data_IF_906905809005
#
_entry.id   IF_906905809005
#
_cell.length_a   1.000
_cell.length_b   1.000
_cell.length_c   1.000
_cell.angle_alpha   90.00
_cell.angle_beta   90.00
_cell.angle_gamma   90.00
#
_symmetry.space_group_name_H-M   'P 1'
#
loop_
_entity.id
_entity.type
_entity.pdbx_description
1 polymer ?
#
# COMPACT_ATOMS: atom_id res chain seq x y z
N UNK A 1 4.91 4.19 -12.09
CA UNK A 1 4.17 4.13 -10.59
C UNK A 1 5.31 2.96 -10.19
N UNK A 2 5.97 3.78 -9.20
CA UNK A 2 6.94 3.52 -8.32
C UNK A 2 6.56 3.97 -6.89
N UNK A 3 7.46 3.34 -5.99
CA UNK A 3 7.63 3.63 -4.65
C UNK A 3 9.04 3.89 -4.02
N UNK A 4 9.17 4.97 -2.99
CA UNK A 4 10.37 4.71 -2.00
C UNK A 4 10.05 4.14 -0.83
N UNK A 5 11.34 3.50 -0.13
CA UNK A 5 11.05 3.51 0.75
C UNK A 5 12.10 3.86 1.84
N UNK A 6 12.37 4.54 3.13
CA UNK A 6 13.29 5.51 3.66
C UNK A 6 14.31 3.79 4.61
N UNK A 7 13.89 2.58 4.77
CA UNK A 7 14.39 1.43 4.61
C UNK A 7 13.73 -0.06 4.37
N UNK A 8 15.16 -0.65 4.33
CA UNK A 8 15.01 -1.68 3.74
C UNK A 8 15.41 -2.84 5.46
N UNK A 9 15.64 -2.33 6.69
CA UNK A 9 15.83 -2.77 7.32
C UNK A 9 15.11 -2.17 9.09
N UNK A 10 14.18 -2.84 9.54
CA UNK A 10 13.64 -2.48 10.56
C UNK A 10 14.03 -2.86 11.78
N UNK A 11 13.22 -1.99 13.26
CA UNK A 11 13.46 -2.33 14.18
C UNK A 11 12.02 -2.89 14.64
N UNK A 12 12.03 -4.14 15.40
CA UNK A 12 10.94 -4.05 16.27
C UNK A 12 10.39 -2.95 16.75
N UNK A 13 8.64 -2.45 16.97
CA UNK A 13 7.90 -1.44 16.96
C UNK A 13 8.66 -0.74 16.36
N UNK A 14 9.49 -0.21 15.33
CA UNK A 14 9.61 0.55 14.63
C UNK A 14 8.52 1.18 13.31
N UNK A 15 8.80 2.03 12.97
CA UNK A 15 8.33 2.13 11.46
C UNK A 15 8.66 2.28 10.36
N UNK A 16 7.93 1.89 9.25
CA UNK A 16 8.63 2.01 7.87
C UNK A 16 7.70 3.48 7.22
N UNK A 17 8.68 4.09 6.62
CA UNK A 17 7.88 5.35 5.89
C UNK A 17 8.21 4.69 4.56
N UNK A 18 7.12 4.20 3.40
CA UNK A 18 6.53 4.18 2.44
C UNK A 18 6.20 5.88 1.44
N UNK A 19 6.07 5.77 0.31
CA UNK A 19 5.59 6.64 -0.23
C UNK A 19 5.04 6.14 -2.09
N UNK A 20 4.21 6.39 -2.16
CA UNK A 20 3.30 5.32 -3.24
C UNK A 20 3.48 6.23 -4.04
N UNK A 21 3.87 6.17 -5.36
CA UNK A 21 3.42 6.99 -6.84
C UNK A 21 2.29 6.58 -7.33
N UNK A 22 1.51 7.11 -7.18
CA UNK A 22 0.17 6.97 -8.42
C UNK A 22 0.40 7.35 -9.80
N UNK A 23 -0.52 7.20 -10.62
CA UNK A 23 -0.45 7.94 -12.26
C UNK A 23 -1.84 7.68 -11.93
N UNK A 24 -2.95 8.93 -12.34
CA UNK A 24 -4.64 8.85 -12.39
C UNK A 24 -4.37 8.15 -14.52
N UNK A 25 -4.30 7.06 -14.80
CA UNK A 25 -5.41 7.03 -16.16
C UNK A 25 -6.50 7.65 -16.76
N UNK A 26 -7.44 7.47 -15.93
CA UNK A 26 -8.65 8.23 -15.98
C UNK A 26 -9.02 8.67 -14.91
N UNK A 27 -10.38 9.51 -14.81
CA UNK A 27 -11.26 9.97 -13.97
C UNK A 27 -12.01 8.36 -12.60
N UNK A 28 -12.20 8.58 -11.44
CA UNK A 28 -12.41 7.10 -10.72
C UNK A 28 -14.14 8.18 -10.46
N UNK A 29 -15.34 7.07 -10.24
CA UNK A 29 -16.55 7.98 -9.31
C UNK A 29 -16.09 7.01 -8.17
N UNK A 30 -15.25 6.45 -7.67
CA UNK A 30 -15.44 6.00 -6.87
C UNK A 30 -13.65 6.08 -5.57
N UNK A 31 -14.00 6.57 -4.54
CA UNK A 31 -13.07 6.93 -3.47
C UNK A 31 -12.87 5.60 -2.98
N UNK A 32 -11.51 5.11 -3.09
CA UNK A 32 -10.61 4.10 -2.65
C UNK A 32 -9.61 4.51 -1.57
N UNK A 33 -9.61 3.96 -0.78
CA UNK A 33 -9.09 3.38 0.52
C UNK A 33 -7.74 2.58 0.12
N UNK A 34 -6.66 3.23 0.52
CA UNK A 34 -5.55 2.05 0.21
C UNK A 34 -5.15 1.87 1.47
N UNK A 35 -4.84 0.11 1.06
CA UNK A 35 -4.01 -0.68 2.07
C UNK A 35 -2.85 -0.93 2.22
N UNK A 36 -1.81 -0.51 3.04
CA UNK A 36 0.12 -0.98 3.23
C UNK A 36 0.01 -2.28 3.88
N UNK A 37 0.29 -3.41 4.04
CA UNK A 37 0.28 -4.18 4.94
C UNK A 37 1.71 -4.73 5.09
N UNK A 38 2.18 -5.15 5.97
CA UNK A 38 3.42 -6.05 6.12
C UNK A 38 3.19 -7.15 6.14
N UNK A 39 3.53 -8.12 5.54
CA UNK A 39 3.56 -9.43 5.81
C UNK A 39 4.82 -10.28 6.03
N UNK A 40 4.39 -11.35 7.07
CA UNK A 40 5.64 -12.67 6.81
C UNK A 40 5.19 -13.53 6.26
N UNK A 41 6.31 -14.59 6.02
CA UNK A 41 6.35 -15.74 5.09
C UNK A 41 5.02 -16.80 5.37
N UNK A 42 4.06 -16.68 6.20
CA UNK A 42 3.01 -17.12 6.33
C UNK A 42 1.80 -15.89 6.21
N UNK A 43 1.97 -14.68 5.73
CA UNK A 43 0.81 -13.96 5.20
C UNK A 43 0.18 -13.48 6.39
N UNK A 44 1.10 -13.60 7.59
CA UNK A 44 0.09 -12.69 8.54
C UNK A 44 0.46 -11.47 8.81
N UNK A 45 -0.16 -10.16 9.25
CA UNK A 45 0.16 -9.23 9.27
C UNK A 45 0.46 -8.38 9.89
N UNK A 46 1.71 -7.80 10.04
CA UNK A 46 2.78 -7.32 11.49
C UNK A 46 2.68 -5.99 11.54
N UNK A 47 2.27 -5.18 10.12
CA UNK A 47 2.39 -4.15 10.32
C UNK A 47 1.07 -3.39 9.04
N UNK A 48 0.31 -2.46 9.29
CA UNK A 48 -0.78 -2.23 8.75
C UNK A 48 -0.87 -0.56 8.38
N UNK A 49 -1.39 -0.03 7.69
CA UNK A 49 -1.93 1.17 7.51
C UNK A 49 -2.67 1.45 6.33
N UNK A 50 -4.10 1.49 7.10
CA UNK A 50 -5.18 1.34 5.74
C UNK A 50 -5.27 3.72 5.75
N UNK A 51 -5.71 3.78 4.90
CA UNK A 51 -5.87 5.37 4.68
C UNK A 51 -6.40 5.82 2.96
N UNK A 52 -7.65 6.48 2.94
CA UNK A 52 -8.01 7.05 1.72
C UNK A 52 -6.20 8.38 1.60
N UNK A 53 -5.64 8.02 -0.44
CA UNK A 53 -4.73 8.81 -0.18
C UNK A 53 -4.40 10.52 0.40
N UNK A 54 -3.62 10.46 0.21
CA UNK A 54 -2.51 12.03 1.39
C UNK A 54 -3.26 12.22 2.46
N UNK A 55 -3.45 10.89 3.09
CA UNK A 55 -4.40 10.77 4.58
C UNK A 55 -5.41 11.55 4.50
N UNK A 56 -6.40 11.42 3.41
CA UNK A 56 -7.88 11.81 3.01
C UNK A 56 -7.78 13.24 2.71
N UNK A 57 -7.06 13.55 2.06
CA UNK A 57 -6.83 15.14 1.50
C UNK A 57 -6.79 14.80 -0.05
N UNK A 58 -6.54 13.27 -0.38
CA UNK A 58 -6.49 13.70 -2.25
C UNK A 58 -7.41 12.00 -2.43
N UNK A 59 -8.52 12.14 -2.21
CA UNK A 59 -9.79 11.26 -2.42
C UNK A 59 -9.52 11.04 -4.33
N UNK A 60 -9.51 9.72 -4.34
CA UNK A 60 -9.21 9.42 -5.59
C UNK A 60 -10.41 9.63 -6.78
N UNK A 61 -11.34 10.21 -6.22
CA UNK A 61 -12.36 10.83 -7.32
C UNK A 61 -11.84 11.91 -7.89
N UNK A 62 -11.07 12.70 -6.94
CA UNK A 62 -10.35 14.34 -7.25
C UNK A 62 -9.45 14.08 -8.50
N UNK A 63 -8.81 13.05 -8.32
CA UNK A 63 -7.57 12.67 -9.61
C UNK A 63 -8.04 12.94 -10.74
N UNK A 64 -7.00 14.08 -11.56
CA UNK A 64 -6.81 14.15 -12.87
C UNK A 64 -6.24 13.05 -14.35
N UNK A 65 -6.84 12.96 -14.90
CA UNK A 65 -6.30 12.07 -15.78
C UNK A 65 -4.63 12.63 -16.22
N UNK A 66 -3.80 11.66 -16.18
CA UNK A 66 -2.27 11.97 -16.28
C UNK A 66 -1.49 13.14 -14.69
N UNK A 67 -2.52 13.01 -14.26
CA UNK A 67 -2.23 13.27 -12.55
C UNK A 67 -1.26 12.30 -11.67
N UNK A 68 0.01 12.76 -11.31
CA UNK A 68 0.78 11.64 -10.36
C UNK A 68 0.94 12.05 -8.89
N UNK A 69 0.37 11.60 -8.24
CA UNK A 69 0.44 11.47 -6.57
C UNK A 69 1.28 11.23 -6.01
N UNK A 70 2.08 11.55 -5.30
CA UNK A 70 3.34 11.63 -3.86
C UNK A 70 2.15 11.46 -2.99
N UNK A 71 1.93 10.02 -2.43
CA UNK A 71 1.26 9.39 -1.26
C UNK A 71 1.99 8.87 -0.12
N UNK A 72 1.66 9.35 1.08
CA UNK A 72 2.68 9.09 2.38
C UNK A 72 2.16 8.34 2.98
N UNK A 73 2.54 6.94 3.73
CA UNK A 73 2.30 6.02 4.33
C UNK A 73 3.50 5.61 5.46
N UNK A 74 3.57 6.11 6.90
CA UNK A 74 3.93 5.57 7.98
C UNK A 74 3.27 4.24 8.79
N UNK A 75 3.83 3.06 8.73
CA UNK A 75 3.85 1.83 8.72
C UNK A 75 4.58 0.92 10.18
N UNK A 76 3.74 1.15 11.35
CA UNK A 76 4.42 0.92 12.58
C UNK A 76 4.69 -0.90 12.48
N UNK A 77 5.08 -1.28 12.99
CA UNK A 77 5.66 -2.55 13.44
C UNK A 77 5.17 -3.09 14.58
N UNK A 78 4.40 -4.17 14.90
CA UNK A 78 3.86 -4.53 15.74
C UNK A 78 5.21 -4.90 16.74
N UNK A 79 5.27 -4.53 18.12
CA UNK A 79 6.40 -4.63 18.82
C UNK A 79 6.82 -6.19 19.25
N UNK A 80 6.01 -7.34 19.01
CA UNK A 80 6.29 -8.71 19.08
C UNK A 80 6.08 -9.67 18.14
N UNK A 81 6.66 -8.56 16.73
CA UNK A 81 6.83 -9.55 15.39
C UNK A 81 8.14 -9.77 15.64
N UNK A 82 8.27 -11.20 15.00
CA UNK A 82 9.43 -12.04 14.94
C UNK A 82 10.23 -11.45 14.06
N UNK A 83 11.59 -11.41 14.96
CA UNK A 83 12.99 -10.83 13.55
C UNK A 83 12.90 -12.15 12.50
N UNK A 84 12.94 -11.27 11.23
CA UNK A 84 12.81 -12.60 9.80
C UNK A 84 12.60 -11.21 8.81
N UNK A 85 12.47 -12.11 7.60
CA UNK A 85 12.09 -11.12 6.43
C UNK A 85 10.53 -11.15 6.20
N UNK A 86 10.13 -9.72 5.89
CA UNK A 86 8.69 -9.44 5.82
C UNK A 86 8.44 -9.11 4.04
N UNK A 87 7.40 -9.49 3.57
CA UNK A 87 6.66 -8.44 2.41
C UNK A 87 6.16 -7.66 2.35
N UNK A 88 5.94 -6.59 1.97
CA UNK A 88 5.01 -5.07 1.78
C UNK A 88 4.03 -5.41 0.45
N UNK A 89 2.41 -5.10 0.56
CA UNK A 89 1.62 -5.15 0.10
C UNK A 89 1.11 -4.53 0.07
N UNK A 90 0.19 -3.72 -1.14
CA UNK A 90 -0.59 -2.45 -1.43
C UNK A 90 -1.74 -2.41 -2.03
N UNK A 91 -2.81 -2.59 -2.04
CA UNK A 91 -3.84 -2.44 -2.87
C UNK A 91 -4.78 -1.33 -2.55
N UNK A 92 -6.06 -1.16 -3.25
CA UNK A 92 -7.06 -0.17 -2.85
C UNK A 92 -8.12 -0.95 -2.87
N UNK A 93 -9.12 -0.25 -1.61
CA UNK A 93 -10.38 -0.87 -1.42
C UNK A 93 -11.48 0.47 -1.60
N UNK A 94 -12.84 -0.33 -1.59
CA UNK A 94 -14.18 0.64 -1.59
C UNK A 94 -14.20 0.80 0.08
N UNK A 95 -14.36 1.58 0.98
CA UNK A 95 -14.17 1.52 2.25
C UNK A 95 -15.29 1.05 2.83
N UNK A 96 -16.78 1.27 1.77
CA UNK A 96 -18.39 1.08 2.32
C UNK A 96 -18.17 -0.59 2.16
N UNK A 97 -17.83 -1.18 1.50
CA UNK A 97 -18.19 -2.83 0.89
C UNK A 97 -17.07 -3.54 1.13
N UNK A 98 -16.07 -3.48 1.44
CA UNK A 98 -14.25 -3.81 1.59
C UNK A 98 -14.29 -4.64 0.06
N UNK A 99 -14.79 -4.43 -1.26
CA UNK A 99 -14.42 -4.93 -2.37
C UNK A 99 -13.13 -4.29 -2.69
N UNK A 100 -12.03 -5.36 -3.18
CA UNK A 100 -10.94 -4.84 -3.74
C UNK A 100 -11.32 -3.96 -5.27
N UNK A 101 -10.31 -3.16 -5.61
CA UNK A 101 -10.08 -2.48 -6.93
C UNK A 101 -9.47 -3.80 -7.60
N UNK A 102 -9.60 -4.56 -8.48
CA UNK A 102 -9.10 -5.10 -9.28
C UNK A 102 -7.82 -4.76 -10.43
N UNK A 103 -6.72 -5.22 -10.24
CA UNK A 103 -5.43 -5.10 -11.08
C UNK A 103 -6.10 -5.92 -12.51
N UNK A 104 -5.96 -4.52 -13.38
CA UNK A 104 -6.31 -5.04 -15.21
C UNK A 104 -4.86 -4.46 -15.30
N UNK A 105 -4.56 -6.24 -16.36
CA UNK A 105 -3.36 -6.18 -17.37
C UNK A 105 -3.94 -5.18 -18.55
N UNK A 106 -2.79 -4.92 -19.25
CA UNK A 106 -3.11 -4.41 -20.72
C UNK A 106 -3.92 -5.16 -21.49
N UNK A 107 -4.18 -6.25 -21.49
CA UNK A 107 -5.34 -6.97 -22.74
C UNK A 107 -6.50 -7.33 -21.58
N UNK A 108 -6.72 -6.58 -20.56
CA UNK A 108 -8.17 -6.37 -20.38
C UNK A 108 -8.59 -7.60 -19.15
N UNK A 109 -7.56 -8.25 -18.74
CA UNK A 109 -7.67 -8.96 -17.75
C UNK A 109 -7.71 -9.20 -16.52
N UNK A 110 -7.87 -9.31 -15.64
CA UNK A 110 -7.83 -9.27 -13.89
C UNK A 110 -7.21 -10.52 -13.51
N UNK A 111 -5.58 -9.90 -13.34
CA UNK A 111 -4.69 -10.29 -13.09
C UNK A 111 -4.28 -10.12 -11.43
N UNK A 112 -5.18 -9.70 -10.55
CA UNK A 112 -5.47 -9.85 -9.10
C UNK A 112 -5.82 -8.56 -8.68
N UNK A 113 -5.35 -8.13 -7.12
CA UNK A 113 -6.57 -7.09 -6.51
C UNK A 113 -5.19 -6.42 -5.53
N UNK A 114 -4.19 -7.26 -5.26
CA UNK A 114 -2.82 -6.27 -4.72
C UNK A 114 -1.71 -5.98 -5.39
N UNK A 115 -0.61 -5.56 -5.20
CA UNK A 115 1.13 -5.66 -5.55
C UNK A 115 1.73 -5.86 -4.19
N UNK A 116 2.45 -7.01 -4.47
CA UNK A 116 3.63 -6.91 -3.74
C UNK A 116 5.47 -6.06 -4.02
N UNK A 117 5.43 -5.21 -3.28
CA UNK A 117 6.30 -4.43 -3.69
C UNK A 117 7.72 -4.98 -3.49
N UNK A 118 8.62 -4.58 -2.08
CA UNK A 118 9.74 -5.73 -1.77
C UNK A 118 10.14 -5.94 -0.04
N UNK A 119 10.94 -6.49 -0.31
CA UNK A 119 11.30 -7.31 0.99
C UNK A 119 12.02 -6.49 2.17
N UNK A 120 11.61 -6.56 3.45
CA UNK A 120 11.91 -5.77 4.00
C UNK A 120 12.60 -6.81 5.67
N UNK A 121 13.95 -6.48 6.17
CA UNK A 121 14.40 -7.28 7.46
C UNK A 121 13.97 -6.69 8.32
N UNK A 122 13.24 -7.44 9.49
CA UNK A 122 12.94 -7.02 11.51
C UNK A 122 13.75 -7.32 11.92
N UNK A 123 14.68 -6.84 12.72
CA UNK A 123 15.62 -7.21 13.82
C UNK A 123 14.76 -6.57 15.23
N UNK A 124 15.72 -6.62 16.33
CA UNK A 124 15.74 -7.20 17.68
C UNK A 124 16.02 -5.19 18.13
#
# INVERSE_FOLDING_TARGET
>A
MGYDLDATELKVGGTLSLTLYWKALGEMDTSYTVFVHILDGENRIWGQRDSPPGDGTLPTTGWLPGEVIADHYDVSIQPDAPPGLYVIEIGMYQAETGQRLPIINRKGQVVGDRVLLGEVTVQR
#
